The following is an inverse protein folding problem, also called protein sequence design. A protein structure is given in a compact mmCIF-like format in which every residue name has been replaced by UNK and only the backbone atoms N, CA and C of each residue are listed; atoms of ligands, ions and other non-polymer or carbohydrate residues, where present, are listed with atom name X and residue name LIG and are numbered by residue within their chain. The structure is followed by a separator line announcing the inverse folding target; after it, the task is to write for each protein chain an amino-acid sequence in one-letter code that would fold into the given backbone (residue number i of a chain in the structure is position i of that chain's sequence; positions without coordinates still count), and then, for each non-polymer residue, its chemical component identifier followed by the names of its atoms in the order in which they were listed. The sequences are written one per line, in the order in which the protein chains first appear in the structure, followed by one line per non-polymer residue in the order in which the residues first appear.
data_IF_567851107862
#
_entry.id   IF_567851107862
#
_cell.length_a   1.000
_cell.length_b   1.000
_cell.length_c   1.000
_cell.angle_alpha   90.00
_cell.angle_beta   90.00
_cell.angle_gamma   90.00
#
_symmetry.space_group_name_H-M   'P 1'
#
loop_
_entity.id
_entity.type
_entity.pdbx_description
1 polymer ?
#
# COMPACT_ATOMS: atom_id res chain seq x y z
N UNK A 1 4.19 4.79 -8.37
CA UNK A 1 5.46 3.50 -8.63
C UNK A 1 6.54 3.53 -9.55
N UNK A 2 7.58 3.27 -9.26
CA UNK A 2 9.06 3.32 -9.82
C UNK A 2 9.24 1.99 -10.40
N UNK A 3 8.19 0.73 -9.93
CA UNK A 3 8.96 -0.79 -10.12
C UNK A 3 7.71 -1.29 -11.54
N UNK A 4 6.44 -0.78 -11.38
CA UNK A 4 5.61 -0.75 -12.60
C UNK A 4 4.46 -0.06 -12.60
N UNK A 5 3.52 -0.18 -13.91
CA UNK A 5 3.04 1.02 -14.33
C UNK A 5 1.79 1.13 -13.10
N UNK A 6 1.66 1.92 -12.10
CA UNK A 6 0.68 1.92 -11.34
C UNK A 6 -0.68 2.81 -12.07
N UNK A 7 -0.95 2.21 -13.24
CA UNK A 7 -2.13 2.95 -13.77
C UNK A 7 -3.03 3.51 -12.74
N UNK A 8 -3.62 2.52 -11.89
CA UNK A 8 -4.59 2.97 -10.75
C UNK A 8 -4.16 4.54 -9.99
N UNK A 9 -3.36 4.27 -9.78
CA UNK A 9 -2.57 5.44 -9.28
C UNK A 9 -2.49 6.63 -9.60
N UNK A 10 -2.38 6.66 -10.94
CA UNK A 10 -3.08 7.87 -11.73
C UNK A 10 -4.44 8.44 -12.04
N UNK A 11 -5.29 7.39 -11.92
CA UNK A 11 -6.60 7.50 -11.95
C UNK A 11 -7.03 8.08 -10.36
N UNK A 12 -6.63 7.66 -9.16
CA UNK A 12 -6.92 8.22 -7.83
C UNK A 12 -6.47 9.56 -7.30
N UNK A 13 -5.58 9.85 -7.97
CA UNK A 13 -4.08 11.18 -7.79
C UNK A 13 -5.11 12.29 -8.39
N UNK A 14 -5.22 12.49 -9.70
CA UNK A 14 -5.49 13.22 -10.40
C UNK A 14 -6.83 13.38 -10.63
N UNK A 15 -7.94 12.26 -10.58
CA UNK A 15 -9.45 12.95 -10.96
C UNK A 15 -9.68 12.68 -9.37
N UNK A 16 -9.35 12.29 -8.32
CA UNK A 16 -9.46 13.26 -7.24
C UNK A 16 -9.29 15.04 -6.86
N UNK A 17 -7.84 15.03 -7.49
CA UNK A 17 -7.88 16.63 -7.51
C UNK A 17 -8.49 17.40 -8.51
N UNK A 18 -9.12 16.96 -9.81
CA UNK A 18 -10.20 17.44 -10.56
C UNK A 18 -11.19 17.37 -10.18
N UNK A 19 -11.98 16.39 -9.48
CA UNK A 19 -13.01 16.51 -8.51
C UNK A 19 -12.81 17.86 -7.75
N UNK A 20 -12.09 17.71 -7.17
CA UNK A 20 -11.99 18.37 -5.99
C UNK A 20 -11.81 19.92 -6.41
N UNK A 21 -11.61 20.62 -7.49
CA UNK A 21 -11.66 21.88 -8.29
C UNK A 21 -10.25 22.58 -8.55
N UNK A 22 -9.19 21.58 -8.30
CA UNK A 22 -8.13 22.16 -8.00
C UNK A 22 -7.88 22.62 -10.12
N UNK A 23 -6.87 23.75 -10.14
CA UNK A 23 -6.98 24.31 -10.94
C UNK A 23 -5.74 23.81 -12.10
N UNK A 24 -4.61 23.36 -11.25
CA UNK A 24 -3.60 22.92 -11.96
C UNK A 24 -2.63 21.74 -11.36
N UNK A 25 -2.67 20.62 -12.10
CA UNK A 25 -2.82 19.26 -11.66
C UNK A 25 -1.51 18.90 -12.47
N UNK A 26 -0.26 18.67 -11.70
CA UNK A 26 0.91 18.25 -11.93
C UNK A 26 1.28 16.68 -11.68
N UNK A 27 1.16 15.74 -12.28
CA UNK A 27 1.31 14.53 -12.52
C UNK A 27 2.78 14.60 -12.53
N UNK A 28 3.27 13.38 -11.53
CA UNK A 28 4.81 13.22 -12.06
C UNK A 28 5.37 11.77 -11.90
N UNK A 29 5.97 10.82 -12.75
CA UNK A 29 6.74 9.52 -13.17
C UNK A 29 7.90 9.27 -13.28
N UNK A 30 8.64 8.14 -12.84
CA UNK A 30 10.14 8.57 -13.13
C UNK A 30 10.18 7.63 -14.43
N UNK A 31 11.10 8.01 -14.88
CA UNK A 31 11.45 7.83 -16.41
C UNK A 31 12.04 5.92 -16.27
N UNK A 32 11.47 5.22 -16.94
CA UNK A 32 11.85 3.92 -17.62
C UNK A 32 12.90 4.50 -18.78
N UNK A 33 13.84 3.07 -18.32
CA UNK A 33 15.43 3.36 -19.55
C UNK A 33 14.94 3.46 -21.16
N UNK A 34 15.23 5.12 -21.50
CA UNK A 34 15.24 5.39 -22.66
C UNK A 34 13.38 5.61 -23.73
N UNK A 35 12.84 5.51 -22.17
CA UNK A 35 11.46 5.60 -23.09
C UNK A 35 10.69 6.98 -22.19
N UNK A 36 10.85 7.67 -21.27
CA UNK A 36 10.56 8.40 -20.67
C UNK A 36 9.07 7.73 -19.39
N UNK A 37 8.52 8.42 -18.75
CA UNK A 37 7.66 8.13 -17.70
C UNK A 37 6.38 6.74 -18.84
N UNK A 38 6.18 5.95 -18.27
CA UNK A 38 5.25 4.72 -18.59
C UNK A 38 4.11 5.23 -19.18
N UNK A 39 4.17 4.77 -21.03
CA UNK A 39 3.06 5.31 -21.80
C UNK A 39 1.73 5.42 -21.16
N UNK A 40 1.35 4.28 -20.34
CA UNK A 40 -0.04 4.10 -19.77
C UNK A 40 -0.37 5.12 -18.76
N UNK A 41 0.49 5.68 -18.00
CA UNK A 41 0.64 6.45 -16.69
C UNK A 41 0.50 8.04 -17.40
N UNK A 42 1.22 8.23 -18.46
CA UNK A 42 1.15 9.38 -19.31
C UNK A 42 -0.50 9.85 -19.96
N UNK A 43 -0.92 8.47 -20.20
CA UNK A 43 -2.29 8.75 -21.41
C UNK A 43 -3.38 8.39 -20.16
N UNK A 44 -3.36 7.59 -19.11
CA UNK A 44 -4.27 7.91 -17.91
C UNK A 44 -4.21 8.88 -17.28
N UNK A 45 -3.15 9.70 -17.00
CA UNK A 45 -3.09 10.95 -15.96
C UNK A 45 -3.72 11.87 -17.22
N UNK A 46 -3.06 12.23 -18.57
CA UNK A 46 -3.78 13.16 -19.46
C UNK A 46 -5.65 12.74 -19.64
N UNK A 47 -5.92 11.60 -19.48
CA UNK A 47 -7.25 11.19 -19.15
C UNK A 47 -7.70 11.50 -18.68
N UNK A 48 -7.48 11.75 -17.14
CA UNK A 48 -7.96 12.21 -16.04
C UNK A 48 -7.74 13.69 -15.90
N UNK A 49 -6.95 14.01 -16.37
CA UNK A 49 -7.29 15.67 -16.50
C UNK A 49 -5.55 16.63 -15.91
N UNK A 50 -4.70 15.74 -15.99
CA UNK A 50 -3.62 16.64 -15.66
C UNK A 50 -3.19 17.28 -16.71
N UNK A 51 -2.72 18.50 -16.28
CA UNK A 51 -2.63 19.85 -16.75
C UNK A 51 -1.34 19.81 -17.03
N UNK A 52 -0.67 19.04 -16.43
CA UNK A 52 1.13 18.96 -17.10
C UNK A 52 1.77 17.82 -16.36
N UNK A 53 2.94 17.13 -17.11
CA UNK A 53 3.00 15.47 -16.74
C UNK A 53 4.48 15.80 -16.75
N UNK A 54 5.25 15.35 -15.48
CA UNK A 54 6.41 15.81 -15.13
C UNK A 54 7.04 14.20 -15.23
N UNK A 55 7.73 14.04 -16.46
CA UNK A 55 8.77 12.96 -16.65
C UNK A 55 10.03 12.92 -15.27
N UNK A 56 9.67 13.16 -14.61
CA UNK A 56 10.54 13.05 -13.34
C UNK A 56 9.79 11.82 -11.73
N UNK A 57 10.84 11.38 -11.11
CA UNK A 57 10.39 10.81 -9.94
C UNK A 57 11.09 11.11 -8.59
N UNK A 58 10.81 10.57 -7.20
CA UNK A 58 11.59 10.33 -6.44
C UNK A 58 11.67 12.24 -5.59
N UNK A 59 12.28 12.27 -5.35
CA UNK A 59 12.87 13.73 -4.38
C UNK A 59 13.05 14.60 -5.42
N UNK A 60 13.91 14.46 -6.68
CA UNK A 60 14.13 15.23 -7.73
C UNK A 60 12.62 15.83 -7.85
N UNK A 61 11.19 14.81 -7.96
CA UNK A 61 9.76 15.55 -8.33
C UNK A 61 9.65 16.31 -7.55
N UNK A 62 9.57 15.51 -5.97
CA UNK A 62 9.12 16.68 -4.82
C UNK A 62 9.70 18.06 -4.88
N UNK A 63 11.01 18.08 -4.97
CA UNK A 63 11.83 19.31 -4.99
C UNK A 63 11.51 20.53 -6.16
N UNK A 64 11.31 19.72 -7.60
CA UNK A 64 11.14 20.77 -8.58
C UNK A 64 9.51 21.15 -8.57
N UNK A 65 8.55 20.23 -8.01
CA UNK A 65 6.86 20.87 -7.61
C UNK A 65 6.88 21.85 -6.58
N UNK A 66 7.83 21.74 -5.40
CA UNK A 66 7.61 22.86 -4.55
C UNK A 66 8.56 23.89 -5.14
N UNK A 67 9.06 24.35 -5.85
CA UNK A 67 10.00 25.11 -6.14
C UNK A 67 9.94 25.58 -7.47
N UNK A 68 8.61 24.97 -8.23
CA UNK A 68 7.71 26.04 -9.09
C UNK A 68 9.15 25.68 -10.45
N UNK A 69 9.69 24.31 -10.77
CA UNK A 69 10.41 24.12 -11.69
C UNK A 69 9.72 23.80 -13.23
N UNK A 70 10.79 23.88 -14.25
CA UNK A 70 10.19 23.96 -15.66
C UNK A 70 9.17 24.42 -15.76
N UNK A 71 9.15 25.72 -15.98
CA UNK A 71 8.13 26.66 -16.29
C UNK A 71 6.42 26.00 -15.39
N UNK A 72 6.09 25.68 -14.65
CA UNK A 72 5.21 25.25 -13.54
C UNK A 72 5.17 26.26 -12.66
N UNK A 73 4.17 27.08 -11.78
CA UNK A 73 3.81 27.34 -10.45
C UNK A 73 4.48 26.38 -9.33
N UNK A 74 4.49 26.85 -7.98
CA UNK A 74 5.05 25.99 -7.20
C UNK A 74 3.80 25.46 -6.65
N UNK A 75 3.88 24.20 -6.38
CA UNK A 75 2.91 23.66 -5.72
C UNK A 75 2.37 24.03 -4.52
N UNK A 76 1.12 24.20 -4.17
CA UNK A 76 -0.14 24.21 -3.03
C UNK A 76 0.53 23.24 -2.01
N UNK A 77 0.02 21.42 -2.68
CA UNK A 77 0.45 20.58 -2.18
C UNK A 77 0.81 19.15 -2.89
N UNK A 78 1.43 18.27 -2.41
CA UNK A 78 1.88 17.60 -3.06
C UNK A 78 1.29 16.43 -2.46
N UNK A 79 0.96 15.19 -3.43
CA UNK A 79 0.06 14.32 -2.68
C UNK A 79 0.22 12.82 -3.78
N UNK A 80 0.49 11.91 -2.88
CA UNK A 80 1.19 10.64 -3.63
C UNK A 80 1.73 10.00 -2.63
N UNK A 81 2.15 8.38 -2.88
CA UNK A 81 2.99 7.70 -2.27
C UNK A 81 4.18 7.47 -2.58
N UNK A 82 5.32 7.10 -2.40
CA UNK A 82 6.75 7.12 -2.57
C UNK A 82 7.72 6.19 -1.55
N UNK A 83 9.20 5.85 -2.11
CA UNK A 83 9.69 4.91 -1.32
C UNK A 83 10.38 6.36 0.21
N UNK A 84 11.09 5.49 1.31
CA UNK A 84 11.25 6.45 2.53
C UNK A 84 12.29 7.88 2.05
N UNK A 85 12.93 7.99 0.47
CA UNK A 85 13.48 9.17 0.48
C UNK A 85 12.61 10.33 0.12
N UNK A 86 11.18 9.61 -0.40
CA UNK A 86 10.11 11.03 -1.03
C UNK A 86 9.54 10.85 0.28
N UNK A 87 8.97 10.21 1.13
CA UNK A 87 8.60 10.47 2.30
C UNK A 87 9.48 11.58 3.14
N UNK A 88 10.53 11.26 3.67
CA UNK A 88 11.62 12.59 3.86
C UNK A 88 11.60 13.64 3.31
N UNK A 89 11.96 13.58 1.99
CA UNK A 89 11.38 15.11 1.21
C UNK A 89 10.42 15.50 1.50
N UNK A 90 9.36 14.75 1.78
CA UNK A 90 8.08 15.62 1.94
C UNK A 90 8.01 16.12 3.67
N UNK A 91 8.19 15.12 4.35
CA UNK A 91 8.46 15.71 6.08
C UNK A 91 9.30 17.03 5.68
N UNK A 92 10.40 17.21 4.98
CA UNK A 92 11.65 18.13 5.21
C UNK A 92 10.93 19.78 4.50
N UNK A 93 10.03 19.55 3.50
CA UNK A 93 9.38 20.02 2.73
C UNK A 93 8.37 20.47 3.35
N UNK A 94 7.47 20.19 4.47
CA UNK A 94 6.18 20.53 5.14
C UNK A 94 5.95 22.06 5.89
N UNK A 95 4.80 22.27 5.80
CA UNK A 95 5.16 24.02 5.65
C UNK A 95 5.23 24.85 4.97
N UNK A 96 6.05 24.46 3.94
CA UNK A 96 6.65 25.29 2.73
C UNK A 96 5.66 24.89 1.87
N UNK A 97 5.21 23.56 1.68
CA UNK A 97 4.04 22.93 0.71
C UNK A 97 3.33 22.30 1.42
N UNK A 98 1.52 22.05 1.53
CA UNK A 98 1.08 20.88 1.70
C UNK A 98 1.56 20.12 1.59
N UNK A 99 1.21 18.52 2.20
CA UNK A 99 1.37 17.06 1.79
C UNK A 99 0.13 16.41 2.29
N UNK A 100 -0.01 15.20 2.03
CA UNK A 100 -1.05 13.89 2.09
C UNK A 100 -0.40 13.59 3.98
N UNK A 101 0.18 12.73 3.87
CA UNK A 101 0.76 12.07 4.78
C UNK A 101 2.01 12.15 4.25
N UNK A 102 2.86 11.25 5.56
CA UNK A 102 4.07 10.73 5.70
C UNK A 102 4.09 9.20 5.26
N UNK A 103 3.98 8.51 3.80
CA UNK A 103 3.42 7.21 3.99
C UNK A 103 5.39 7.19 3.98
N UNK A 104 5.38 5.87 5.54
CA UNK A 104 6.58 4.46 4.73
C UNK A 104 6.62 3.55 3.98
N UNK A 105 6.82 2.57 4.23
CA UNK A 105 7.04 1.06 3.77
C UNK A 105 5.38 0.73 4.41
N UNK A 106 4.70 0.23 3.12
CA UNK A 106 3.02 -0.55 3.41
C UNK A 106 3.14 -1.66 4.20
N UNK A 107 2.45 -2.22 4.98
CA UNK A 107 2.50 -2.90 5.99
C UNK A 107 1.33 -3.46 5.95
N UNK A 108 1.20 -4.74 6.49
CA UNK A 108 -0.32 -5.60 6.33
C UNK A 108 -0.34 -6.35 7.78
N UNK A 109 -1.05 -6.88 8.74
CA UNK A 109 -1.34 -7.57 9.82
C UNK A 109 -3.10 -8.29 9.17
N UNK A 110 -2.91 -9.35 9.22
CA UNK A 110 -4.12 -10.27 9.17
C UNK A 110 -4.25 -11.30 10.41
N UNK A 111 -5.98 -10.62 11.04
CA UNK A 111 -6.47 -11.54 12.14
C UNK A 111 -6.88 -12.66 10.94
N UNK A 112 -6.39 -14.12 11.93
CA UNK A 112 -7.01 -15.03 11.28
C UNK A 112 -7.56 -16.53 11.91
N UNK A 113 -8.50 -16.64 12.18
CA UNK A 113 -9.22 -17.98 13.08
C UNK A 113 -8.86 -19.38 11.88
N UNK A 114 -9.19 -20.46 13.10
CA UNK A 114 -9.12 -21.83 11.91
C UNK A 114 -10.27 -22.04 10.46
N UNK A 115 -11.19 -21.30 10.34
CA UNK A 115 -12.04 -20.90 9.38
C UNK A 115 -11.66 -20.08 8.15
N UNK A 116 -10.35 -18.94 8.26
CA UNK A 116 -9.93 -18.45 7.06
C UNK A 116 -9.47 -19.52 6.14
N UNK A 117 -9.44 -19.27 4.83
CA UNK A 117 -8.73 -20.37 4.32
C UNK A 117 -7.05 -19.61 3.58
N UNK A 118 -6.51 -20.52 4.45
CA UNK A 118 -4.67 -20.98 4.09
C UNK A 118 -4.51 -20.02 2.56
N UNK A 119 -4.72 -20.17 1.50
CA UNK A 119 -4.60 -19.63 0.27
C UNK A 119 -4.84 -18.39 0.16
N UNK A 120 -5.99 -17.91 0.72
CA UNK A 120 -6.24 -16.64 0.76
C UNK A 120 -5.27 -15.39 1.52
N UNK A 121 -5.06 -16.13 2.81
CA UNK A 121 -4.68 -15.25 3.64
C UNK A 121 -2.83 -15.39 3.12
N UNK A 122 -2.52 -16.54 2.35
CA UNK A 122 -0.84 -16.10 2.19
C UNK A 122 -0.79 -15.20 0.98
N UNK A 123 -1.85 -15.50 0.12
CA UNK A 123 -1.56 -14.80 -0.93
C UNK A 123 -2.22 -13.08 -0.90
N UNK A 124 -2.46 -13.01 0.21
CA UNK A 124 -2.84 -11.54 1.04
C UNK A 124 -0.97 -11.10 1.37
N UNK A 125 -0.78 -11.72 2.21
CA UNK A 125 0.86 -11.71 2.39
C UNK A 125 1.77 -11.29 1.89
N UNK A 126 2.19 -11.90 0.40
CA UNK A 126 2.50 -12.10 -0.74
C UNK A 126 2.41 -10.98 -1.54
N UNK A 127 1.15 -10.26 -1.56
CA UNK A 127 0.27 -9.11 -2.36
C UNK A 127 1.46 -7.94 -1.63
N UNK A 128 1.17 -8.02 -0.17
CA UNK A 128 2.08 -6.79 0.51
C UNK A 128 3.18 -6.97 0.83
N UNK A 129 4.25 -8.08 0.36
CA UNK A 129 5.28 -8.24 0.72
C UNK A 129 6.20 -8.03 -0.48
N UNK A 130 5.21 -8.03 -1.57
CA UNK A 130 5.64 -7.31 -3.09
C UNK A 130 6.24 -5.99 -3.46
N UNK A 131 5.65 -5.28 -2.61
CA UNK A 131 5.71 -3.93 -2.71
C UNK A 131 7.10 -3.70 -2.41
N UNK A 132 8.11 -3.90 -1.26
CA UNK A 132 9.20 -3.59 -0.89
C UNK A 132 9.57 -4.69 0.06
N UNK A 133 10.93 -4.37 -0.13
CA UNK A 133 12.26 -5.57 0.30
C UNK A 133 12.35 -5.18 2.42
N UNK A 134 11.40 -3.84 2.47
CA UNK A 134 11.21 -3.64 3.90
C UNK A 134 10.01 -3.90 4.17
N UNK A 135 8.85 -3.86 3.71
CA UNK A 135 7.19 -4.29 4.09
C UNK A 135 6.21 -5.56 4.61
N UNK A 136 6.32 -5.02 6.28
CA UNK A 136 6.22 -5.91 7.25
C UNK A 136 4.69 -6.99 6.83
N UNK A 137 5.13 -8.11 7.30
CA UNK A 137 3.90 -8.50 7.13
C UNK A 137 3.62 -9.51 8.24
N UNK A 138 2.68 -9.98 8.57
CA UNK A 138 2.45 -10.57 10.02
C UNK A 138 0.56 -11.57 9.99
N UNK A 139 0.99 -12.20 10.40
CA UNK A 139 -0.51 -13.40 10.62
C UNK A 139 -0.55 -13.29 11.94
N UNK A 140 -1.43 -12.69 12.76
CA UNK A 140 -2.09 -13.40 14.06
C UNK A 140 -2.73 -14.31 14.02
N UNK A 141 -3.10 -15.42 14.92
CA UNK A 141 -3.69 -16.62 14.63
C UNK A 141 -3.82 -17.26 15.58
N UNK A 142 -5.06 -17.76 15.99
CA UNK A 142 -5.30 -19.15 17.26
C UNK A 142 -4.68 -20.44 17.04
N UNK A 143 -4.89 -21.02 15.79
CA UNK A 143 -4.73 -21.79 14.54
C UNK A 143 -3.32 -22.34 14.39
N UNK A 144 -2.96 -22.95 15.30
CA UNK A 144 -1.80 -23.89 14.59
C UNK A 144 -1.43 -24.32 13.42
N UNK A 145 -2.53 -25.18 13.15
CA UNK A 145 -3.09 -25.51 11.84
C UNK A 145 -2.69 -24.68 10.28
N UNK A 146 -3.60 -23.74 10.69
CA UNK A 146 -3.55 -22.34 9.93
C UNK A 146 -2.03 -21.85 9.39
N UNK A 147 -1.33 -21.79 10.65
CA UNK A 147 0.07 -20.91 10.70
C UNK A 147 1.00 -21.76 9.79
N UNK A 148 0.90 -23.27 9.93
CA UNK A 148 1.82 -23.96 9.56
C UNK A 148 1.47 -24.12 7.92
N UNK A 149 0.31 -24.19 7.60
CA UNK A 149 -0.30 -23.93 6.06
C UNK A 149 0.52 -23.36 5.30
N UNK A 150 -0.25 -21.70 6.25
CA UNK A 150 0.42 -20.52 5.51
C UNK A 150 2.05 -20.49 5.24
N UNK A 151 3.13 -20.62 6.76
CA UNK A 151 4.36 -20.85 6.44
C UNK A 151 4.73 -21.15 5.33
N UNK A 152 3.96 -22.43 4.95
CA UNK A 152 4.50 -23.27 4.23
C UNK A 152 4.11 -22.61 2.43
N UNK A 153 3.09 -21.90 2.48
CA UNK A 153 2.30 -22.01 1.11
C UNK A 153 2.95 -20.36 0.94
N UNK A 154 3.70 -19.59 1.65
CA UNK A 154 3.66 -18.08 1.29
C UNK A 154 5.58 -18.26 0.41
N UNK A 155 6.30 -19.10 0.73
CA UNK A 155 7.18 -19.47 0.39
C UNK A 155 7.04 -19.92 -1.42
N UNK A 156 6.12 -20.77 -1.49
CA UNK A 156 5.84 -21.00 -2.94
C UNK A 156 5.17 -19.62 -3.68
N UNK A 157 4.16 -19.37 -3.23
CA UNK A 157 3.46 -18.45 -3.91
C UNK A 157 4.94 -16.99 -4.37
N UNK A 158 5.75 -16.53 -3.38
CA UNK A 158 6.27 -15.84 -3.45
C UNK A 158 7.66 -16.15 -4.83
N UNK A 159 7.68 -17.92 -5.08
CA UNK A 159 8.40 -18.51 -6.41
C UNK A 159 8.37 -18.49 -7.69
N UNK A 160 6.62 -17.93 -7.45
CA UNK A 160 5.85 -17.85 -8.61
C UNK A 160 5.76 -16.35 -9.01
N UNK A 161 6.14 -15.70 -8.71
CA UNK A 161 6.20 -14.21 -9.11
C UNK A 161 7.19 -14.05 -10.21
N UNK A 162 7.21 -12.96 -10.99
CA UNK A 162 8.35 -12.35 -11.81
C UNK A 162 9.41 -12.16 -11.02
N UNK A 163 11.08 -11.76 -11.85
CA UNK A 163 11.65 -11.65 -10.65
C UNK A 163 11.55 -10.42 -9.66
N UNK A 164 11.33 -9.74 -10.33
CA UNK A 164 11.91 -7.73 -9.71
C UNK A 164 10.35 -8.06 -7.91
N UNK A 165 9.30 -8.49 -7.96
CA UNK A 165 8.58 -8.40 -7.03
C UNK A 165 8.87 -9.49 -6.33
N UNK A 166 9.52 -10.86 -7.04
CA UNK A 166 9.61 -12.18 -6.10
C UNK A 166 10.67 -11.76 -5.00
N UNK A 167 12.01 -10.52 -5.61
CA UNK A 167 13.45 -10.46 -5.07
C UNK A 167 12.70 -9.70 -4.14
N UNK A 168 11.42 -8.65 -3.96
CA UNK A 168 11.06 -7.71 -3.13
C UNK A 168 10.60 -8.45 -1.99
N UNK A 169 9.53 -9.55 -2.34
CA UNK A 169 8.70 -10.05 -1.86
C UNK A 169 9.90 -11.37 -0.81
N UNK A 170 10.90 -12.22 -1.59
CA UNK A 170 11.53 -12.91 -0.41
C UNK A 170 12.37 -12.17 0.71
N UNK A 171 13.09 -10.84 0.49
CA UNK A 171 13.44 -9.91 1.50
C UNK A 171 12.30 -9.62 2.42
N UNK A 172 11.16 -9.23 2.34
CA UNK A 172 10.26 -8.98 2.78
C UNK A 172 9.76 -9.80 3.88
N UNK A 173 9.58 -11.00 3.35
CA UNK A 173 9.17 -12.24 3.90
C UNK A 173 10.19 -12.93 4.86
N UNK A 174 11.50 -12.91 4.45
CA UNK A 174 12.65 -13.14 5.78
C UNK A 174 13.31 -12.84 6.69
N UNK A 175 12.61 -10.78 6.17
CA UNK A 175 13.45 -10.10 7.37
C UNK A 175 12.14 -9.39 8.18
N UNK A 176 11.40 -9.05 7.61
CA UNK A 176 10.07 -8.58 8.21
C UNK A 176 8.87 -9.13 8.29
N UNK A 177 8.64 -10.99 7.57
CA UNK A 177 7.96 -11.74 8.10
C UNK A 177 7.34 -12.36 9.32
N UNK A 178 6.08 -12.22 9.79
CA UNK A 178 6.06 -13.09 11.28
C UNK A 178 4.38 -13.71 11.39
N UNK A 179 4.77 -14.83 11.75
CA UNK A 179 3.52 -15.59 12.22
C UNK A 179 3.53 -16.57 13.42
N UNK A 180 2.13 -15.34 13.73
CA UNK A 180 2.31 -15.08 15.91
C UNK A 180 1.35 -15.87 16.06
N UNK A 181 1.56 -17.45 16.90
CA UNK A 181 0.30 -18.26 18.00
C UNK A 181 -0.17 -17.30 18.42
N UNK A 182 -1.50 -16.93 18.80
CA UNK A 182 -1.94 -16.72 19.91
C UNK A 182 -2.29 -17.47 20.77
N UNK A 183 -3.12 -17.60 22.24
CA UNK A 183 -3.17 -18.51 23.05
C UNK A 183 -5.36 -18.02 22.49
N UNK A 184 -5.49 -17.01 22.47
CA UNK A 184 -6.48 -16.21 22.25
C UNK A 184 -6.96 -15.30 21.70
N UNK A 185 -8.63 -15.10 21.57
CA UNK A 185 -8.66 -13.89 20.29
C UNK A 185 -8.23 -13.06 21.00
N UNK A 186 -8.70 -12.33 22.53
CA UNK A 186 -7.89 -11.36 22.98
C UNK A 186 -6.04 -11.02 22.99
N UNK A 187 -5.71 -11.79 23.15
CA UNK A 187 -4.71 -11.89 22.32
C UNK A 187 -4.30 -11.44 21.02
N UNK A 188 -4.41 -11.83 20.40
CA UNK A 188 -4.67 -11.49 18.76
C UNK A 188 -5.02 -9.62 18.43
N UNK A 189 -6.25 -9.71 19.17
CA UNK A 189 -6.38 -8.27 19.37
C UNK A 189 -5.38 -7.15 19.86
N UNK A 190 -5.20 -7.41 20.78
CA UNK A 190 -4.05 -6.55 21.71
C UNK A 190 -2.18 -6.88 20.98
N UNK A 191 -1.58 -8.14 20.46
CA UNK A 191 -1.11 -7.89 19.45
C UNK A 191 -0.72 -6.98 18.16
N UNK A 192 -2.13 -7.20 17.81
CA UNK A 192 -2.58 -6.40 16.59
C UNK A 192 -2.71 -4.88 17.03
N UNK A 193 -3.10 -4.47 18.05
CA UNK A 193 -3.13 -3.18 18.28
C UNK A 193 -1.79 -2.06 18.61
N UNK A 194 -0.77 -3.25 19.29
CA UNK A 194 0.55 -3.26 19.58
C UNK A 194 1.58 -2.68 18.24
N UNK A 195 1.08 -3.97 17.42
CA UNK A 195 1.88 -3.68 15.85
C UNK A 195 1.41 -2.30 15.18
N UNK A 196 0.00 -2.16 15.28
CA UNK A 196 -0.80 -0.99 15.00
C UNK A 196 -0.44 -0.73 12.90
N UNK A 197 -1.06 -1.65 12.22
CA UNK A 197 -0.50 -1.83 10.99
C UNK A 197 -1.51 -0.85 10.12
N UNK A 198 -0.54 -0.72 9.22
CA UNK A 198 -1.30 0.21 8.41
C UNK A 198 -2.47 -0.65 7.47
N UNK A 199 -2.42 -1.59 7.23
CA UNK A 199 -3.54 -2.30 6.48
C UNK A 199 -3.73 -3.28 7.63
N UNK A 200 -4.76 -3.59 8.16
CA UNK A 200 -5.40 -4.76 9.12
C UNK A 200 -6.20 -5.18 8.45
N UNK A 201 -6.42 -6.69 7.99
CA UNK A 201 -7.40 -7.67 7.55
C UNK A 201 -8.33 -8.74 8.65
N UNK A 202 -9.30 -8.98 8.69
CA UNK A 202 -9.53 -9.90 9.84
C UNK A 202 -10.30 -11.19 9.02
N UNK A 203 -9.92 -12.13 9.32
CA UNK A 203 -10.52 -13.57 8.12
C UNK A 203 -11.20 -14.40 9.34
N UNK A 204 -12.25 -13.94 9.73
CA UNK A 204 -12.76 -14.83 11.20
C UNK A 204 -13.99 -15.28 11.09
N UNK A 205 -14.78 -15.98 11.71
CA UNK A 205 -16.10 -16.37 12.06
C UNK A 205 -16.30 -15.05 12.61
N UNK A 206 -16.30 -14.00 13.73
CA UNK A 206 -16.43 -13.46 14.25
C UNK A 206 -16.36 -12.00 14.12
N UNK A 207 -16.50 -11.59 12.83
CA UNK A 207 -15.87 -10.08 12.25
C UNK A 207 -16.59 -8.82 13.08
N UNK A 208 -17.85 -9.32 14.04
CA UNK A 208 -18.28 -7.97 14.57
C UNK A 208 -17.73 -8.05 16.25
N UNK A 209 -17.30 -9.14 16.82
CA UNK A 209 -16.24 -9.11 18.07
C UNK A 209 -14.78 -8.53 17.60
N UNK A 210 -13.99 -8.35 16.45
CA UNK A 210 -12.84 -8.17 16.67
C UNK A 210 -13.29 -6.48 15.91
N UNK A 211 -14.34 -6.43 15.52
CA UNK A 211 -14.25 -4.52 15.11
C UNK A 211 -14.58 -4.25 16.24
N UNK A 212 -15.51 -4.38 17.53
CA UNK A 212 -16.10 -3.79 18.32
C UNK A 212 -14.44 -3.68 19.42
N UNK A 213 -13.07 -4.39 19.09
CA UNK A 213 -12.33 -4.25 19.68
C UNK A 213 -11.16 -3.57 19.11
N UNK A 214 -11.13 -3.98 17.95
CA UNK A 214 -9.76 -3.15 17.54
C UNK A 214 -9.89 -2.28 17.45
N UNK A 215 -8.61 -1.39 17.70
CA UNK A 215 -8.44 0.53 17.79
C UNK A 215 -7.15 0.86 17.25
N UNK A 216 -6.74 0.25 16.77
CA UNK A 216 -5.55 0.54 16.38
C UNK A 216 -5.00 0.51 14.76
N UNK A 217 -5.35 0.78 13.81
CA UNK A 217 -4.64 0.53 12.55
C UNK A 217 -4.98 2.02 11.67
N UNK A 218 -4.59 1.35 10.37
CA UNK A 218 -5.27 2.39 9.56
C UNK A 218 -6.19 2.30 8.52
N UNK A 219 -6.31 1.33 7.83
CA UNK A 219 -7.42 0.53 6.90
C UNK A 219 -7.75 -0.96 7.52
N UNK A 220 -9.08 -0.80 8.07
CA UNK A 220 -9.58 -2.59 7.73
C UNK A 220 -10.37 -2.87 7.03
N UNK A 221 -10.06 -4.20 6.86
CA UNK A 221 -10.66 -5.12 5.99
C UNK A 221 -11.37 -6.07 6.50
N UNK A 222 -12.44 -6.64 5.92
CA UNK A 222 -13.22 -8.15 6.60
C UNK A 222 -13.25 -8.42 5.18
N UNK A 223 -13.98 -9.99 5.96
CA UNK A 223 -13.80 -11.48 4.78
C UNK A 223 -15.49 -10.85 4.01
N UNK A 224 -16.35 -10.10 4.53
CA UNK A 224 -17.37 -9.71 4.33
C UNK A 224 -17.31 -8.61 3.78
N UNK A 225 -16.14 -7.97 3.11
CA UNK A 225 -16.69 -6.88 2.39
C UNK A 225 -16.97 -6.90 1.02
N UNK A 226 -16.69 -7.83 0.41
CA UNK A 226 -17.16 -8.50 -0.85
C UNK A 226 -18.71 -8.97 -1.10
N UNK A 227 -19.08 -9.76 -0.01
CA UNK A 227 -20.76 -9.70 0.10
C UNK A 227 -21.50 -8.55 0.22
N UNK A 228 -21.38 -7.48 0.52
CA UNK A 228 -22.45 -6.24 0.37
C UNK A 228 -22.16 -5.53 -0.38
N UNK A 229 -21.79 -5.74 -1.53
CA UNK A 229 -21.40 -4.81 -3.04
C UNK A 229 -22.42 -5.74 -3.59
N UNK A 230 -22.98 -6.68 -3.27
CA UNK A 230 -24.48 -7.46 -3.93
C UNK A 230 -25.49 -7.24 -3.44
N UNK A 231 -26.01 -6.43 -2.76
CA UNK A 231 -27.28 -6.15 -1.87
C UNK A 231 -27.56 -4.58 -2.31
N UNK A 232 -27.11 -4.02 -2.93
CA UNK A 232 -27.32 -2.94 -3.62
C UNK A 232 -28.45 -2.73 -4.65
N UNK A 233 -29.15 -3.00 -4.93
CA UNK A 233 -30.79 -3.33 -5.59
C UNK A 233 -31.65 -2.09 -5.06
#
# INVERSE_FOLDING_TARGET
GGRYAHIASAVMSVTTAKVAGVKNIIACSPPKENVGAHPTIVYTADLCGADVILNLGGVPAIAAMTNGLFNNPPADIIVGPGNQFVAEAKRILFGKVGIDLFAGPTEIGIIADQKADPEIVAVDLVGQAEHGYNSPCWLYTTSKELAEKVMKRVPELISELPEVPRKSAEAAWRDYGEVILCDTDEEMVKISDEYAPEHLEVQTENLKWFHERLTNYCLLYTSDAADETGRGG
#
